data_IF_455612547983
#
_entry.id   IF_455612547983
#
_cell.length_a   1.000
_cell.length_b   1.000
_cell.length_c   1.000
_cell.angle_alpha   90.00
_cell.angle_beta   90.00
_cell.angle_gamma   90.00
#
_symmetry.space_group_name_H-M   'P 1'
#
loop_
_entity.id
_entity.type
_entity.pdbx_description
1 polymer ?
#
# COMPACT_ATOMS: atom_id res chain seq x y z
N UNK A 1 -18.61 16.13 -10.92
CA UNK A 1 -17.42 14.83 -11.38
C UNK A 1 -16.85 14.89 -10.38
N UNK A 2 -17.12 13.53 -9.70
CA UNK A 2 -16.55 13.14 -8.21
C UNK A 2 -15.70 12.56 -8.08
N UNK A 3 -14.21 13.38 -8.15
CA UNK A 3 -12.89 12.80 -7.77
C UNK A 3 -12.78 11.30 -7.47
N UNK A 4 -13.11 10.34 -7.64
CA UNK A 4 -12.93 9.04 -6.72
C UNK A 4 -11.38 8.95 -6.53
N UNK A 5 -11.10 8.65 -4.97
CA UNK A 5 -9.56 8.49 -4.77
C UNK A 5 -8.52 9.26 -3.32
N UNK A 6 -9.78 10.18 -3.21
CA UNK A 6 -9.23 10.27 -1.88
C UNK A 6 -9.40 9.48 -0.65
N UNK A 7 -8.55 8.73 -0.99
CA UNK A 7 -8.86 7.55 0.37
C UNK A 7 -6.93 7.43 0.83
N UNK A 8 -6.44 7.98 1.71
CA UNK A 8 -5.73 8.52 2.89
C UNK A 8 -5.87 6.90 3.29
N UNK A 9 -4.88 6.34 3.09
CA UNK A 9 -4.44 5.20 3.84
C UNK A 9 -3.30 5.52 4.69
N UNK A 10 -3.48 5.29 6.40
CA UNK A 10 -2.79 4.91 7.61
C UNK A 10 -2.15 3.76 7.73
N UNK A 11 -0.98 3.11 7.83
CA UNK A 11 -1.04 2.14 8.50
C UNK A 11 0.58 2.49 8.95
N UNK A 12 0.59 1.03 10.02
CA UNK A 12 1.83 1.18 10.82
C UNK A 12 2.73 -0.04 10.65
N UNK A 13 3.69 -0.15 10.47
CA UNK A 13 4.74 -1.32 10.03
C UNK A 13 5.84 -1.11 10.65
N UNK A 14 6.69 -2.00 11.52
CA UNK A 14 7.60 -2.22 11.87
C UNK A 14 7.73 -0.62 13.17
N UNK A 15 6.42 -0.65 13.75
CA UNK A 15 6.48 0.79 14.43
C UNK A 15 6.62 1.99 14.06
N UNK A 16 6.58 2.13 12.64
CA UNK A 16 6.62 3.36 11.66
C UNK A 16 5.23 3.91 11.14
N UNK A 17 4.91 4.99 10.94
CA UNK A 17 4.42 5.15 10.82
C UNK A 17 3.78 5.41 9.02
N UNK A 18 3.18 4.96 8.22
CA UNK A 18 3.18 5.49 6.83
C UNK A 18 1.89 6.10 6.56
N UNK A 19 2.20 6.87 5.70
CA UNK A 19 0.75 7.75 4.82
C UNK A 19 0.39 7.45 3.25
N UNK A 20 -0.43 7.17 2.91
CA UNK A 20 -0.39 6.64 1.27
C UNK A 20 -1.35 7.74 0.56
N UNK A 21 -1.18 8.51 0.02
CA UNK A 21 -2.01 9.36 -0.29
C UNK A 21 -1.81 8.85 -2.24
N UNK A 22 -1.11 8.66 -2.50
CA UNK A 22 -0.95 8.07 -4.11
C UNK A 22 -0.49 6.75 -4.45
N UNK A 23 -0.45 6.61 -5.72
CA UNK A 23 0.45 5.16 -6.57
C UNK A 23 2.10 5.35 -6.03
N UNK A 24 2.41 6.53 -6.10
CA UNK A 24 4.24 7.21 -5.92
C UNK A 24 4.08 6.33 -4.30
N UNK A 25 3.46 6.99 -3.54
CA UNK A 25 3.38 6.79 -2.22
C UNK A 25 3.47 4.98 -1.60
N UNK A 26 2.45 4.89 -2.51
CA UNK A 26 2.50 3.48 -2.40
C UNK A 26 3.57 2.56 -2.83
N UNK A 27 4.51 2.77 -3.90
CA UNK A 27 5.17 1.92 -4.29
C UNK A 27 6.79 2.58 -2.93
N UNK A 28 6.59 3.47 -2.56
CA UNK A 28 7.90 3.82 -1.59
C UNK A 28 7.62 3.26 -0.42
N UNK A 29 6.17 3.16 0.31
CA UNK A 29 5.91 2.05 1.39
C UNK A 29 6.19 0.52 0.90
N UNK A 30 5.52 -0.04 -0.66
CA UNK A 30 6.58 -1.43 -0.77
C UNK A 30 7.71 -1.21 -0.28
N UNK A 31 8.96 -1.00 -0.84
CA UNK A 31 10.33 -0.99 -0.80
C UNK A 31 10.61 -0.82 0.50
N UNK A 32 10.09 0.27 0.96
CA UNK A 32 10.32 0.53 2.34
C UNK A 32 10.23 -0.86 3.86
N UNK A 33 9.01 -1.44 3.50
CA UNK A 33 8.97 -2.47 4.44
C UNK A 33 9.59 -3.62 4.41
N UNK A 34 10.39 -4.10 5.35
CA UNK A 34 11.10 -5.24 5.53
C UNK A 34 10.21 -6.31 6.23
N UNK A 35 9.67 -6.97 5.34
CA UNK A 35 8.62 -8.57 5.99
C UNK A 35 8.77 -9.22 5.49
N UNK A 36 9.12 -10.52 6.14
CA UNK A 36 9.45 -11.89 4.82
C UNK A 36 8.16 -12.00 3.96
N UNK A 37 6.74 -11.16 3.62
CA UNK A 37 6.07 -11.44 3.13
C UNK A 37 6.43 -10.32 1.58
N UNK A 38 7.23 -9.68 1.85
CA UNK A 38 7.79 -8.53 0.55
C UNK A 38 8.61 -8.77 -0.26
N UNK A 39 9.60 -10.09 0.00
CA UNK A 39 10.25 -10.70 -0.98
C UNK A 39 10.04 -10.57 -2.19
N UNK A 40 8.48 -10.86 -2.66
CA UNK A 40 8.09 -10.89 -3.99
C UNK A 40 7.34 -9.53 -4.47
N UNK A 41 7.53 -8.70 -3.47
CA UNK A 41 6.97 -7.19 -3.48
C UNK A 41 7.13 -6.11 -4.79
N UNK A 42 8.08 -6.80 -5.75
CA UNK A 42 8.86 -5.98 -7.09
C UNK A 42 7.89 -6.40 -8.13
N UNK A 43 6.99 -7.33 -7.57
CA UNK A 43 5.96 -7.61 -9.26
C UNK A 43 4.67 -6.53 -8.70
N UNK A 44 4.12 -6.27 -7.45
CA UNK A 44 3.19 -5.74 -6.97
C UNK A 44 3.41 -4.17 -8.28
N UNK A 45 4.79 -3.77 -7.86
CA UNK A 45 5.55 -2.34 -7.96
C UNK A 45 5.55 -2.10 -9.61
N UNK A 46 6.05 -3.05 -10.15
CA UNK A 46 5.94 -3.24 -12.03
C UNK A 46 4.55 -3.00 -12.34
N UNK A 47 3.48 -3.83 -11.65
CA UNK A 47 2.23 -3.37 -11.93
C UNK A 47 1.83 -2.11 -11.61
N UNK A 48 1.92 -1.21 -10.67
CA UNK A 48 1.71 0.02 -10.29
C UNK A 48 2.60 0.52 -11.15
N UNK A 49 3.48 0.72 -11.59
CA UNK A 49 4.27 1.08 -12.52
C UNK A 49 4.03 1.33 -13.89
N UNK A 50 3.38 0.27 -14.55
CA UNK A 50 2.73 0.06 -15.72
C UNK A 50 1.16 0.46 -15.90
N UNK A 51 0.64 1.08 -14.77
CA UNK A 51 -0.86 1.51 -14.82
C UNK A 51 -1.45 2.96 -15.42
N UNK A 52 -0.88 3.17 -16.72
CA UNK A 52 -0.87 4.24 -17.06
C UNK A 52 -2.67 4.65 -17.20
N UNK A 53 -3.37 4.00 -17.28
CA UNK A 53 -4.80 4.19 -17.71
C UNK A 53 -5.83 4.60 -16.11
N UNK A 54 -6.50 5.69 -16.30
CA UNK A 54 -7.33 5.51 -14.83
C UNK A 54 -8.11 4.44 -14.50
N UNK A 55 -8.39 3.63 -14.90
CA UNK A 55 -8.86 2.26 -14.95
C UNK A 55 -7.96 1.27 -14.10
N UNK A 56 -6.68 1.25 -14.51
CA UNK A 56 -5.56 0.33 -14.39
C UNK A 56 -5.23 0.82 -13.09
N UNK A 57 -4.86 2.31 -12.93
CA UNK A 57 -4.82 3.26 -11.48
C UNK A 57 -5.53 2.93 -9.99
N UNK A 58 -6.89 2.51 -10.69
CA UNK A 58 -7.92 2.06 -9.94
C UNK A 58 -7.68 0.73 -9.44
N UNK A 59 -7.45 -0.05 -10.21
CA UNK A 59 -7.23 -1.37 -10.18
C UNK A 59 -5.55 -1.70 -9.09
N UNK A 60 -4.95 -0.97 -9.43
CA UNK A 60 -3.89 -1.07 -8.75
C UNK A 60 -3.48 -0.42 -7.17
N UNK A 61 -4.28 0.91 -7.27
CA UNK A 61 -4.70 1.04 -6.12
C UNK A 61 -5.46 -0.01 -5.24
N UNK A 62 -6.34 -0.61 -5.39
CA UNK A 62 -6.99 -1.73 -5.15
C UNK A 62 -6.20 -3.01 -4.53
N UNK A 63 -5.59 -3.12 -5.34
CA UNK A 63 -4.19 -4.25 -5.54
C UNK A 63 -3.66 -4.10 -3.99
N UNK A 64 -2.88 -2.63 -4.29
CA UNK A 64 -2.20 -2.37 -2.90
C UNK A 64 -2.38 -2.12 -1.30
N UNK A 65 -3.88 -1.56 -1.55
CA UNK A 65 -4.80 -1.45 -0.72
C UNK A 65 -4.78 -2.81 0.01
N UNK A 66 -5.19 -3.76 -0.61
CA UNK A 66 -5.66 -5.46 -0.35
C UNK A 66 -4.44 -5.67 0.48
N UNK A 67 -3.39 -5.94 0.00
CA UNK A 67 -1.92 -6.00 0.45
C UNK A 67 -1.42 -5.23 1.46
N UNK A 68 -1.28 -4.10 1.53
CA UNK A 68 -1.30 -3.57 2.72
C UNK A 68 -2.29 -4.25 3.85
N UNK A 69 -2.93 -4.16 3.90
CA UNK A 69 -4.53 -4.55 4.78
C UNK A 69 -3.85 -6.40 4.87
N UNK A 70 -3.25 -7.27 4.42
CA UNK A 70 -3.00 -8.49 4.50
C UNK A 70 -1.46 -8.35 5.42
N UNK A 71 -0.65 -7.71 5.12
CA UNK A 71 0.48 -7.34 5.77
C UNK A 71 0.16 -6.85 7.21
N UNK A 72 -0.68 -5.86 7.37
CA UNK A 72 -1.21 -5.57 9.10
C UNK A 72 -1.85 -6.61 9.69
N UNK A 73 -2.40 -7.43 8.42
CA UNK A 73 -3.19 -8.71 9.63
C UNK A 73 -1.76 -10.38 9.84
N UNK A 74 -0.81 -9.49 9.38
CA UNK A 74 0.17 -10.69 9.67
C UNK A 74 1.38 -10.57 10.21
N UNK A 75 1.47 -9.07 10.59
CA UNK A 75 2.46 -8.63 11.41
C UNK A 75 2.24 -8.79 12.58
N UNK A 76 2.50 -9.85 13.20
CA UNK A 76 1.93 -10.33 14.76
C UNK A 76 2.71 -9.49 16.11
N UNK A 77 3.34 -8.27 15.62
CA UNK A 77 3.81 -7.35 16.90
C UNK A 77 3.47 -5.71 16.59
N UNK A 78 2.22 -5.69 15.55
CA UNK A 78 2.01 -4.15 15.16
C UNK A 78 0.76 -4.05 16.36
N UNK A 79 1.38 -3.38 17.60
CA UNK A 79 -0.07 -2.53 18.48
C UNK A 79 -0.71 -1.55 18.04
N UNK A 80 -1.94 -1.79 17.13
CA UNK A 80 -3.01 -1.55 16.79
C UNK A 80 -3.26 -0.19 17.46
N UNK A 81 -3.06 0.94 17.72
CA UNK A 81 -3.16 2.28 18.69
C UNK A 81 -4.53 2.95 17.27
N UNK A 82 -5.85 2.69 16.70
CA UNK A 82 -6.59 3.40 16.22
C UNK A 82 -6.91 4.90 16.85
N UNK A 83 -6.06 6.41 15.81
CA UNK A 83 -6.44 7.72 16.37
C UNK A 83 -7.17 7.99 15.19
#
# INVERSE_FOLDING_TARGET
MSSPLQTTLHLWVDGQRHVVRSLADAIEVVRSVRHPLTDYSELLVDQIEAAISPDLQLRAWRAVATWLDALRATAHHATLEAA
#
